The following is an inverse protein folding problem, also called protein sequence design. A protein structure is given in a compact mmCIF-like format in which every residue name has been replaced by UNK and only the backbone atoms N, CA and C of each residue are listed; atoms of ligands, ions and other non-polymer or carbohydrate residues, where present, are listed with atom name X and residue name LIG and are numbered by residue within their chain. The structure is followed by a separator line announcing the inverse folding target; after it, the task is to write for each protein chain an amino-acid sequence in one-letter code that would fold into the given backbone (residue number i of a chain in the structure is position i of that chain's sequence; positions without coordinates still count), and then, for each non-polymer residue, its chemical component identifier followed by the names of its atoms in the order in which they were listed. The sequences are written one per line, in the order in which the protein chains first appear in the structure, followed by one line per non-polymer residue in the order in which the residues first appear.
data_IF_416802857388
#
_entry.id   IF_416802857388
#
_cell.length_a   1.000
_cell.length_b   1.000
_cell.length_c   1.000
_cell.angle_alpha   90.00
_cell.angle_beta   90.00
_cell.angle_gamma   90.00
#
_symmetry.space_group_name_H-M   'P 1'
#
loop_
_entity.id
_entity.type
_entity.pdbx_description
1 polymer ?
#
# COMPACT_ATOMS: atom_id res chain seq x y z
N UNK A 1 -15.40 -5.13 37.39
CA UNK A 1 -14.90 -6.00 35.67
C UNK A 1 -15.21 -5.26 35.20
N UNK A 2 -14.59 -4.27 34.55
CA UNK A 2 -13.21 -4.38 34.00
C UNK A 2 -13.07 -3.25 33.35
N UNK A 3 -13.04 -1.71 33.48
CA UNK A 3 -13.06 -0.75 32.77
C UNK A 3 -11.09 -1.06 32.37
N UNK A 4 -10.74 -1.18 32.89
CA UNK A 4 -9.27 -2.04 33.13
C UNK A 4 -8.68 -2.56 31.78
N UNK A 5 -10.08 -3.65 31.66
CA UNK A 5 -9.58 -4.70 30.40
C UNK A 5 -9.91 -3.64 29.17
N UNK A 6 -10.52 -2.64 28.88
CA UNK A 6 -11.25 -2.09 27.87
C UNK A 6 -9.72 -1.48 27.50
N UNK A 7 -9.39 -0.38 28.21
CA UNK A 7 -7.96 -0.11 28.13
C UNK A 7 -7.05 -0.57 27.71
N UNK A 8 -6.91 -2.18 28.20
CA UNK A 8 -6.03 -3.02 27.29
C UNK A 8 -5.96 -3.39 25.89
N UNK A 9 -7.66 -3.32 25.83
CA UNK A 9 -7.94 -4.18 24.19
C UNK A 9 -7.56 -2.43 23.38
N UNK A 10 -7.46 -1.30 23.61
CA UNK A 10 -7.23 -0.19 22.94
C UNK A 10 -5.77 0.09 22.92
N UNK A 11 -5.13 -0.33 23.97
CA UNK A 11 -3.93 -0.61 23.72
C UNK A 11 -3.02 -1.08 22.87
N UNK A 12 -3.69 -2.79 23.11
CA UNK A 12 -3.20 -4.11 21.85
C UNK A 12 -3.71 -3.52 20.59
N UNK A 13 -4.88 -2.66 20.39
CA UNK A 13 -5.41 -2.41 18.92
C UNK A 13 -4.78 -0.85 18.63
N UNK A 14 -3.98 -0.25 19.46
CA UNK A 14 -3.18 0.80 19.33
C UNK A 14 -1.34 0.82 18.81
N UNK A 15 -1.18 -0.88 19.37
CA UNK A 15 0.01 -0.51 19.31
C UNK A 15 0.42 -1.86 18.11
N UNK A 16 -0.46 -2.00 17.44
CA UNK A 16 -0.28 -3.09 16.17
C UNK A 16 -0.57 -1.58 14.73
N UNK A 17 -0.99 -0.43 15.19
CA UNK A 17 -0.40 0.51 14.45
C UNK A 17 0.75 1.11 14.44
N UNK A 18 1.17 0.99 15.21
CA UNK A 18 2.59 1.53 15.24
C UNK A 18 3.71 1.14 14.20
N UNK A 19 3.59 0.87 13.27
CA UNK A 19 4.52 0.60 11.91
C UNK A 19 4.55 1.11 10.77
N UNK A 20 2.82 2.08 11.07
CA UNK A 20 2.70 2.87 9.74
C UNK A 20 1.94 4.40 9.90
N UNK A 21 2.44 5.19 11.18
CA UNK A 21 2.35 6.66 11.36
C UNK A 21 3.30 7.16 11.38
N UNK A 22 4.51 7.37 10.77
CA UNK A 22 5.69 8.48 11.01
C UNK A 22 5.77 9.32 9.47
N UNK A 23 5.25 10.23 9.33
CA UNK A 23 5.66 11.67 9.17
C UNK A 23 5.23 12.07 7.77
N UNK A 24 4.01 13.16 7.64
CA UNK A 24 3.87 13.98 6.96
C UNK A 24 5.22 14.46 6.55
N UNK A 25 5.07 14.58 4.89
CA UNK A 25 6.00 15.50 4.11
C UNK A 25 6.65 14.94 3.10
N UNK A 26 7.12 13.75 2.76
CA UNK A 26 7.15 12.85 1.83
C UNK A 26 7.54 11.44 2.18
N UNK A 27 6.33 10.54 2.39
CA UNK A 27 6.92 9.49 3.30
C UNK A 27 7.65 8.32 2.08
N UNK A 28 7.80 7.34 2.70
CA UNK A 28 8.65 5.81 2.43
C UNK A 28 7.59 5.57 1.65
N UNK A 29 8.19 5.21 0.00
CA UNK A 29 8.07 4.59 -0.52
C UNK A 29 6.80 3.39 -0.55
N UNK A 30 5.81 2.67 -0.78
CA UNK A 30 4.83 1.90 -0.02
C UNK A 30 5.51 0.66 -0.62
N UNK A 31 5.47 -0.52 0.42
CA UNK A 31 6.14 -1.71 0.53
C UNK A 31 5.38 -2.49 0.58
N UNK A 32 5.65 -4.05 0.07
CA UNK A 32 4.82 -4.92 0.26
C UNK A 32 4.45 -5.38 1.96
N UNK A 33 2.98 -5.56 2.14
CA UNK A 33 2.04 -5.35 3.02
C UNK A 33 1.13 -4.15 3.06
N UNK A 34 1.63 -3.50 2.53
CA UNK A 34 1.12 -2.02 2.86
C UNK A 34 0.07 -2.12 2.33
N UNK A 35 -1.37 -1.10 2.78
CA UNK A 35 -2.12 -1.01 2.34
C UNK A 35 -2.31 0.68 1.95
N UNK A 36 -3.13 0.72 0.85
CA UNK A 36 -2.90 2.06 0.22
C UNK A 36 -4.29 2.29 -0.63
N UNK A 37 -4.72 3.85 -0.51
CA UNK A 37 -5.65 4.79 -0.69
C UNK A 37 -5.09 5.40 -2.10
N UNK A 38 -6.21 5.70 -3.00
CA UNK A 38 -5.78 6.73 -4.05
C UNK A 38 -5.73 8.06 -3.62
N UNK A 39 -4.23 9.01 -3.87
CA UNK A 39 -4.12 9.90 -2.87
C UNK A 39 -4.93 11.40 -3.97
N UNK A 40 -4.20 12.28 -3.62
CA UNK A 40 -4.57 13.29 -5.08
C UNK A 40 -3.91 13.16 -6.06
N UNK A 41 -3.78 13.58 -7.49
CA UNK A 41 -3.15 13.61 -8.48
C UNK A 41 -2.69 12.15 -9.00
N UNK A 42 -3.21 11.33 -9.27
CA UNK A 42 -3.18 9.96 -9.00
C UNK A 42 -2.10 9.37 -8.54
N UNK A 43 -1.85 9.60 -7.36
CA UNK A 43 -0.94 9.50 -6.47
C UNK A 43 -1.31 7.96 -5.75
N UNK A 44 -0.53 7.44 -4.75
CA UNK A 44 -1.07 6.14 -3.64
C UNK A 44 -0.53 6.65 -2.48
N UNK A 45 -1.12 6.73 -1.36
CA UNK A 45 -0.77 6.95 0.08
C UNK A 45 -0.79 5.76 0.70
N UNK A 46 -0.26 5.72 1.54
CA UNK A 46 -0.13 4.59 2.86
C UNK A 46 -1.28 4.38 3.56
N UNK A 47 -2.11 4.06 4.16
CA UNK A 47 -2.73 3.94 4.82
C UNK A 47 -3.11 2.91 5.85
N UNK A 48 -3.64 2.79 6.78
CA UNK A 48 -3.89 1.79 7.85
C UNK A 48 -5.11 0.59 6.91
N UNK A 49 -4.42 -0.51 7.34
CA UNK A 49 -5.50 -1.72 6.28
C UNK A 49 -6.86 -1.84 7.36
N UNK A 50 -7.37 -1.51 8.30
CA UNK A 50 -8.41 -1.00 8.66
C UNK A 50 -8.86 0.16 8.49
N UNK A 51 -8.42 0.98 7.74
CA UNK A 51 -9.05 2.05 7.40
C UNK A 51 -10.27 1.75 6.08
N UNK A 52 -11.33 2.41 6.03
CA UNK A 52 -12.54 2.30 5.12
C UNK A 52 -12.09 2.84 4.25
N UNK A 53 -10.83 3.69 3.73
CA UNK A 53 -10.39 4.39 2.31
C UNK A 53 -9.36 3.14 1.86
N UNK A 54 -8.75 2.24 2.78
CA UNK A 54 -7.51 1.11 1.98
C UNK A 54 -8.27 0.63 0.66
N UNK A 55 -8.32 0.79 -0.12
CA UNK A 55 -8.77 0.04 -1.45
C UNK A 55 -7.69 -1.11 -1.94
N UNK A 56 -6.23 -1.25 -1.72
CA UNK A 56 -5.85 -1.71 -2.01
C UNK A 56 -5.09 -2.36 -1.13
N UNK A 57 -4.02 -3.61 -1.70
CA UNK A 57 -2.78 -3.88 -0.81
C UNK A 57 -1.35 -4.26 -1.41
N UNK A 58 -0.42 -3.55 -0.80
CA UNK A 58 0.55 -4.19 -1.97
C UNK A 58 1.20 -5.54 -1.97
N UNK A 59 1.19 -6.71 -2.18
CA UNK A 59 1.58 -7.68 -2.58
C UNK A 59 2.91 -7.87 -3.20
N UNK A 60 3.39 -6.91 -3.66
CA UNK A 60 4.95 -7.25 -4.46
C UNK A 60 4.95 -5.33 -5.16
N UNK A 61 6.72 -5.49 -5.25
CA UNK A 61 7.07 -4.72 -5.98
C UNK A 61 8.40 -4.75 -6.59
N UNK A 62 7.92 -3.99 -7.71
CA UNK A 62 8.82 -4.47 -9.25
C UNK A 62 9.93 -3.22 -9.31
N UNK A 63 11.33 -3.93 -9.44
CA UNK A 63 11.73 -2.35 -10.09
C UNK A 63 12.12 -2.63 -11.50
N UNK A 64 12.42 -1.60 -11.85
CA UNK A 64 13.20 -1.68 -13.65
C UNK A 64 12.11 -1.94 -14.30
N UNK A 65 10.69 -1.96 -13.94
CA UNK A 65 9.74 -2.05 -15.14
C UNK A 65 8.90 -0.66 -15.86
N UNK A 66 8.72 -0.95 -16.55
CA UNK A 66 8.13 -0.36 -17.67
C UNK A 66 6.66 -0.01 -17.28
N UNK A 67 6.34 1.57 -16.93
CA UNK A 67 4.59 1.14 -16.24
C UNK A 67 3.40 0.92 -17.54
N UNK A 68 3.74 0.93 -18.46
CA UNK A 68 3.08 0.26 -20.05
C UNK A 68 2.56 -0.88 -19.76
N UNK A 69 3.78 -1.69 -19.17
CA UNK A 69 3.75 -3.33 -18.73
C UNK A 69 3.53 -3.79 -17.59
N UNK A 70 3.12 -2.73 -16.64
CA UNK A 70 3.10 -2.90 -15.09
C UNK A 70 2.48 -4.00 -15.08
N UNK A 71 1.07 -3.91 -15.33
CA UNK A 71 0.13 -4.73 -14.99
C UNK A 71 0.11 -6.52 -15.57
N UNK A 72 0.71 -6.51 -16.62
CA UNK A 72 0.89 -8.05 -16.83
C UNK A 72 1.93 -8.88 -16.43
N UNK A 73 3.16 -7.84 -15.74
CA UNK A 73 4.32 -8.10 -15.57
C UNK A 73 4.25 -8.78 -14.19
N UNK A 74 3.26 -7.80 -13.03
CA UNK A 74 2.96 -8.17 -11.80
C UNK A 74 2.23 -9.20 -11.69
N UNK A 75 1.01 -9.72 -13.05
CA UNK A 75 0.11 -11.00 -12.70
C UNK A 75 0.63 -11.98 -13.14
N UNK A 76 2.17 -11.67 -13.67
CA UNK A 76 3.34 -13.35 -14.11
C UNK A 76 3.56 -13.35 -13.18
N UNK A 77 4.14 -12.73 -12.32
CA UNK A 77 5.33 -13.04 -10.73
C UNK A 77 4.12 -12.87 -9.76
N UNK A 78 3.06 -12.32 -9.45
CA UNK A 78 2.08 -12.00 -8.69
C UNK A 78 0.86 -12.53 -9.57
N UNK A 79 -0.01 -13.85 -9.10
CA UNK A 79 -1.11 -14.16 -10.04
C UNK A 79 -2.03 -13.45 -9.43
N UNK A 80 -2.01 -12.85 -7.84
CA UNK A 80 -3.34 -11.88 -6.86
C UNK A 80 -3.38 -10.98 -7.26
N UNK A 81 -2.63 -10.50 -8.33
CA UNK A 81 -2.12 -8.90 -8.38
C UNK A 81 -3.79 -8.42 -9.35
N UNK A 82 -4.54 -7.31 -8.90
CA UNK A 82 -5.35 -7.19 -9.62
C UNK A 82 -5.68 -5.67 -10.35
N UNK A 83 -4.36 -5.18 -9.18
CA UNK A 83 -3.77 -3.67 -9.93
C UNK A 83 -2.44 -3.57 -10.12
N UNK A 84 -1.91 -2.48 -11.01
CA UNK A 84 -0.34 -1.90 -10.62
C UNK A 84 -0.31 -0.67 -10.57
N UNK A 85 0.74 0.21 -10.37
CA UNK A 85 1.05 1.57 -9.90
C UNK A 85 1.99 1.64 -9.90
N UNK A 86 2.19 3.12 -10.83
CA UNK A 86 4.04 3.68 -10.94
C UNK A 86 3.87 4.94 -10.61
N UNK A 87 4.62 5.92 -9.86
CA UNK A 87 4.40 7.32 -9.79
C UNK A 87 4.85 8.05 -11.28
N UNK A 88 5.52 7.51 -12.29
CA UNK A 88 5.89 7.83 -13.46
C UNK A 88 5.34 7.94 -14.27
N UNK A 89 3.68 7.61 -14.34
CA UNK A 89 2.33 7.12 -15.23
C UNK A 89 2.78 6.56 -15.97
N UNK A 90 2.24 6.26 -17.17
CA UNK A 90 2.33 5.75 -18.14
C UNK A 90 3.42 5.51 -19.43
N UNK A 91 4.41 5.50 -18.56
CA UNK A 91 5.94 5.74 -19.32
C UNK A 91 6.28 4.66 -19.94
N UNK A 92 7.04 4.37 -21.21
CA UNK A 92 7.83 3.49 -21.83
C UNK A 92 9.40 3.26 -20.55
N UNK A 93 9.53 4.13 -19.89
CA UNK A 93 10.77 4.21 -19.29
C UNK A 93 10.49 3.12 -18.35
N UNK A 94 11.75 2.26 -17.95
CA UNK A 94 11.58 1.66 -16.39
C UNK A 94 11.20 2.49 -15.16
N UNK A 95 11.06 1.57 -14.27
CA UNK A 95 10.16 2.68 -13.24
C UNK A 95 9.69 1.91 -12.06
N UNK A 96 10.13 2.24 -10.88
CA UNK A 96 9.20 1.32 -9.48
C UNK A 96 7.86 1.31 -9.82
N UNK A 97 7.35 -0.26 -9.59
CA UNK A 97 6.14 -0.53 -10.03
C UNK A 97 5.42 -1.29 -8.90
N UNK A 98 4.21 -1.14 -7.92
CA UNK A 98 3.68 -1.51 -6.93
C UNK A 98 2.32 -2.45 -7.71
N UNK A 99 2.74 -3.80 -7.10
CA UNK A 99 1.79 -5.10 -7.84
C UNK A 99 0.51 -4.84 -6.88
N UNK A 100 -0.61 -4.60 -6.33
CA UNK A 100 -1.70 -4.45 -5.96
C UNK A 100 -2.79 -5.83 -6.07
N UNK A 101 -3.14 -5.52 -4.44
CA UNK A 101 -4.20 -6.72 -4.61
C UNK A 101 -5.72 -5.64 -4.15
N UNK A 102 -6.72 -6.16 -4.38
CA UNK A 102 -7.83 -5.36 -3.68
C UNK A 102 -7.60 -5.95 -2.14
N UNK A 103 -8.07 -4.59 -1.48
CA UNK A 103 -7.88 -5.08 0.33
C UNK A 103 -9.39 -5.63 0.96
#
# INVERSE_FOLDING_TARGET
MTTRVRVLLAAVGVALAVTGVLLVGGGPSPGVGDCVAAGPDQTVVVVGCDDPAATFRVIGVLDDVPPLQSQPVCMGVFPRSTASYSAGGLSATPDRVLCLVAA
#
